data_IF_452281949916
#
_entry.id   IF_452281949916
#
_cell.length_a   1.000
_cell.length_b   1.000
_cell.length_c   1.000
_cell.angle_alpha   90.00
_cell.angle_beta   90.00
_cell.angle_gamma   90.00
#
_symmetry.space_group_name_H-M   'P 1'
#
loop_
_entity.id
_entity.type
_entity.pdbx_description
1 polymer ?
#
# COMPACT_ATOMS: atom_id res chain seq x y z
N UNK A 1 24.08 -24.97 -22.36
CA UNK A 1 24.93 -25.18 -20.37
C UNK A 1 24.26 -23.71 -19.44
N UNK A 2 23.03 -23.87 -19.85
CA UNK A 2 22.12 -23.12 -19.27
C UNK A 2 20.26 -23.99 -18.49
N UNK A 3 20.58 -24.89 -18.07
CA UNK A 3 19.60 -25.84 -17.60
C UNK A 3 20.27 -25.82 -16.23
N UNK A 4 20.96 -25.13 -15.19
CA UNK A 4 21.31 -25.44 -13.38
C UNK A 4 20.32 -25.40 -12.39
N UNK A 5 19.64 -24.03 -13.09
CA UNK A 5 19.33 -23.56 -11.89
C UNK A 5 17.52 -24.31 -11.75
N UNK A 6 17.10 -25.52 -11.14
CA UNK A 6 15.89 -26.13 -10.92
C UNK A 6 15.15 -24.97 -9.84
N UNK A 7 13.61 -25.37 -10.37
CA UNK A 7 12.67 -24.87 -9.42
C UNK A 7 12.92 -25.44 -8.12
N UNK A 8 13.46 -26.33 -7.69
CA UNK A 8 13.48 -27.12 -6.27
C UNK A 8 14.84 -26.10 -5.64
N UNK A 9 16.09 -26.13 -6.15
CA UNK A 9 17.13 -25.39 -5.45
C UNK A 9 16.20 -23.46 -5.17
N UNK A 10 15.85 -23.02 -6.41
CA UNK A 10 14.96 -21.36 -5.77
C UNK A 10 14.39 -21.50 -4.49
N UNK A 11 13.46 -22.83 -4.30
CA UNK A 11 12.63 -22.69 -3.42
C UNK A 11 13.57 -23.05 -2.04
N UNK A 12 14.41 -23.78 -1.95
CA UNK A 12 15.02 -23.67 -0.84
C UNK A 12 15.82 -22.58 -0.46
N UNK A 13 16.69 -22.42 -1.37
CA UNK A 13 17.68 -20.22 -1.17
C UNK A 13 16.14 -19.39 -1.03
N UNK A 14 15.31 -19.57 -1.32
CA UNK A 14 14.34 -18.35 -0.75
C UNK A 14 13.78 -18.98 0.51
N UNK A 15 13.55 -20.16 0.96
CA UNK A 15 13.45 -20.33 2.49
C UNK A 15 14.59 -20.58 3.11
N UNK A 16 15.71 -20.11 3.08
CA UNK A 16 16.67 -19.58 4.02
C UNK A 16 17.01 -18.40 4.40
N UNK A 17 16.63 -17.88 2.94
CA UNK A 17 16.32 -16.09 2.93
C UNK A 17 15.22 -15.68 4.15
N UNK A 18 13.80 -16.36 3.85
CA UNK A 18 12.78 -15.99 4.35
C UNK A 18 13.17 -16.29 6.41
N UNK A 19 14.09 -17.07 6.49
CA UNK A 19 14.59 -17.51 8.10
C UNK A 19 15.73 -16.65 8.46
N UNK A 20 16.76 -16.38 7.61
CA UNK A 20 17.03 -15.26 8.00
C UNK A 20 16.81 -13.88 8.35
N UNK A 21 15.76 -13.21 7.14
CA UNK A 21 15.27 -11.90 7.16
C UNK A 21 13.62 -11.99 8.35
N UNK A 22 13.13 -13.10 8.64
CA UNK A 22 12.28 -13.08 9.01
C UNK A 22 11.02 -12.96 7.77
N UNK A 23 9.98 -13.65 8.06
CA UNK A 23 8.43 -13.14 7.20
C UNK A 23 8.17 -11.67 7.48
N UNK A 24 8.40 -11.00 8.84
CA UNK A 24 7.92 -9.84 8.97
C UNK A 24 8.80 -8.67 7.96
N UNK A 25 9.85 -8.53 7.97
CA UNK A 25 10.64 -7.73 6.89
C UNK A 25 10.49 -7.61 5.80
N UNK A 26 10.39 -9.29 5.21
CA UNK A 26 10.00 -9.67 3.92
C UNK A 26 8.54 -9.24 3.86
N UNK A 27 7.58 -9.39 4.15
CA UNK A 27 6.27 -8.63 3.76
C UNK A 27 6.08 -7.22 3.73
N UNK A 28 6.63 -6.60 5.04
CA UNK A 28 6.83 -5.16 4.43
C UNK A 28 7.44 -4.36 3.00
N UNK A 29 8.60 -4.77 2.91
CA UNK A 29 9.44 -4.48 1.83
C UNK A 29 8.68 -5.09 0.52
N UNK A 30 8.20 -6.84 0.69
CA UNK A 30 6.96 -7.23 -0.38
C UNK A 30 5.85 -6.36 -0.18
N UNK A 31 5.17 -5.68 0.21
CA UNK A 31 3.90 -5.08 0.12
C UNK A 31 4.67 -3.75 -0.59
N UNK A 32 5.55 -2.98 -0.60
CA UNK A 32 5.99 -2.16 -1.10
C UNK A 32 6.24 -2.27 -3.05
N UNK A 33 7.20 -3.70 -2.80
CA UNK A 33 7.62 -3.66 -4.18
C UNK A 33 6.49 -4.57 -4.84
N UNK A 34 5.58 -5.24 -4.23
CA UNK A 34 4.70 -5.57 -4.71
C UNK A 34 3.39 -4.82 -5.32
N UNK A 35 3.20 -3.74 -4.73
CA UNK A 35 2.74 -3.03 -5.22
C UNK A 35 2.72 -1.96 -6.48
N UNK A 36 4.56 -1.74 -6.40
CA UNK A 36 5.07 -1.00 -7.64
C UNK A 36 4.72 -2.33 -8.55
N UNK A 37 5.29 -3.25 -8.65
CA UNK A 37 5.45 -3.81 -9.66
C UNK A 37 3.50 -4.22 -9.97
N UNK A 38 2.53 -4.57 -8.85
CA UNK A 38 1.23 -4.72 -9.63
C UNK A 38 0.90 -3.72 -10.77
N UNK A 39 1.22 -2.85 -10.46
CA UNK A 39 0.68 -1.81 -11.04
C UNK A 39 1.39 -1.29 -12.82
N UNK A 40 2.75 -1.70 -12.19
CA UNK A 40 4.10 -1.96 -14.00
C UNK A 40 2.81 -2.77 -14.69
N UNK A 41 3.02 -4.39 -13.87
CA UNK A 41 2.12 -5.52 -14.94
C UNK A 41 0.73 -4.46 -15.58
N UNK A 42 0.15 -4.18 -14.61
CA UNK A 42 -1.68 -3.25 -15.17
C UNK A 42 -1.40 -2.56 -16.35
N UNK A 43 -0.15 -1.64 -16.31
CA UNK A 43 -0.25 -0.97 -17.29
C UNK A 43 0.29 -1.10 -18.63
N UNK A 44 1.61 -2.18 -18.73
CA UNK A 44 1.79 -2.92 -19.32
C UNK A 44 0.94 -4.20 -20.42
N UNK A 45 0.12 -4.33 -19.35
CA UNK A 45 -1.44 -5.60 -19.94
C UNK A 45 -2.49 -4.35 -20.28
N UNK A 46 -2.59 -3.01 -20.17
CA UNK A 46 -3.71 -2.43 -20.79
C UNK A 46 -3.14 -1.67 -21.79
N UNK A 47 -1.86 -2.04 -22.09
CA UNK A 47 -1.32 -1.17 -23.33
C UNK A 47 -1.05 -2.52 -24.81
N UNK A 48 -0.95 -3.68 -23.90
CA UNK A 48 -1.77 -4.42 -24.84
C UNK A 48 -3.00 -4.87 -25.37
N UNK A 49 -3.93 -5.10 -24.54
CA UNK A 49 -5.04 -5.29 -24.37
C UNK A 49 -5.98 -4.03 -24.54
N UNK A 50 -6.41 -3.42 -25.73
CA UNK A 50 -7.44 -2.82 -25.85
C UNK A 50 -8.62 -3.23 -26.08
N UNK A 51 -9.84 -3.48 -25.57
CA UNK A 51 -10.85 -3.76 -25.11
C UNK A 51 -10.99 -5.37 -24.67
N UNK A 52 -11.31 -5.95 -23.53
CA UNK A 52 -12.19 -6.19 -22.71
C UNK A 52 -11.66 -6.75 -21.23
N UNK A 53 -12.88 -6.05 -20.62
CA UNK A 53 -12.98 -6.70 -19.24
C UNK A 53 -12.28 -5.77 -18.10
N UNK A 54 -13.25 -4.70 -18.17
CA UNK A 54 -13.76 -3.92 -16.42
C UNK A 54 -13.82 -5.56 -15.68
N UNK A 55 -13.83 -5.16 -14.41
CA UNK A 55 -14.49 -6.71 -13.67
C UNK A 55 -13.19 -7.32 -13.34
N UNK A 56 -12.19 -6.96 -12.45
CA UNK A 56 -12.29 -8.05 -10.98
C UNK A 56 -11.16 -7.84 -10.23
N UNK A 57 -10.73 -7.16 -9.34
CA UNK A 57 -9.89 -7.30 -7.90
C UNK A 57 -9.98 -5.70 -7.45
N UNK A 58 -11.01 -5.16 -6.96
CA UNK A 58 -10.43 -4.45 -5.60
C UNK A 58 -10.24 -5.54 -4.79
N UNK A 59 -8.70 -5.30 -4.64
CA UNK A 59 -7.82 -6.55 -3.74
C UNK A 59 -7.59 -5.15 -2.80
N UNK A 60 -8.92 -4.39 -2.21
CA UNK A 60 -8.05 -4.12 -0.90
C UNK A 60 -7.15 -5.43 -0.07
N UNK A 61 -5.95 -4.74 0.16
CA UNK A 61 -5.83 -5.74 1.72
C UNK A 61 -6.39 -5.03 2.80
N UNK A 62 -7.46 -5.62 3.10
CA UNK A 62 -7.68 -5.19 4.76
C UNK A 62 -6.60 -6.01 5.05
N UNK A 63 -5.01 -5.31 5.37
CA UNK A 63 -4.24 -5.39 6.44
C UNK A 63 -4.60 -3.68 6.90
N UNK A 64 -5.55 -4.21 8.60
CA UNK A 64 -5.49 -2.54 9.12
C UNK A 64 -3.79 -3.17 9.75
N UNK A 65 -3.54 -2.15 9.54
CA UNK A 65 -2.36 -1.46 10.02
C UNK A 65 -2.70 -1.01 11.20
N UNK A 66 -2.74 -1.50 12.33
CA UNK A 66 -2.50 -1.14 13.72
C UNK A 66 -1.72 -0.15 13.82
N UNK A 67 -1.52 0.93 13.47
CA UNK A 67 -0.97 1.94 13.95
C UNK A 67 -1.92 2.26 15.63
N UNK A 68 -0.97 1.86 16.45
CA UNK A 68 -1.36 2.24 18.02
C UNK A 68 -0.73 3.41 18.25
N UNK A 69 -1.45 4.53 17.41
CA UNK A 69 -1.00 6.14 17.51
C UNK A 69 -1.41 6.08 19.04
N UNK A 70 -0.69 5.99 20.15
CA UNK A 70 -1.15 6.49 21.47
C UNK A 70 -1.63 7.91 21.13
N UNK A 71 -2.80 8.91 21.88
CA UNK A 71 -3.17 9.86 21.01
C UNK A 71 -2.02 11.24 21.93
N UNK A 72 -1.67 11.46 21.49
CA UNK A 72 -1.17 13.28 21.25
C UNK A 72 -2.15 14.01 21.44
N UNK A 73 -2.49 14.28 22.20
CA UNK A 73 -3.97 15.67 22.71
C UNK A 73 -3.23 16.34 22.18
N UNK A 74 -3.58 16.78 20.31
CA UNK A 74 -3.77 17.92 19.87
C UNK A 74 -4.97 18.92 19.92
N UNK A 75 -4.48 19.71 20.92
CA UNK A 75 -5.86 20.92 21.23
C UNK A 75 -6.10 21.48 20.37
N UNK A 76 -7.58 21.34 20.44
CA UNK A 76 -8.35 21.97 18.49
C UNK A 76 -8.70 23.28 18.61
N UNK A 77 -7.80 24.41 19.02
CA UNK A 77 -8.09 25.96 18.75
C UNK A 77 -8.94 26.10 18.24
N UNK A 78 -10.88 26.00 18.88
CA UNK A 78 -12.05 26.87 17.85
C UNK A 78 -11.81 28.22 17.59
N UNK A 79 -11.42 28.24 16.92
CA UNK A 79 -11.58 30.04 16.74
C UNK A 79 -13.37 30.01 16.34
N UNK A 80 -13.69 30.83 17.97
CA UNK A 80 -14.88 31.29 17.68
C UNK A 80 -15.19 32.79 16.58
N UNK A 81 -15.35 32.45 16.17
CA UNK A 81 -16.03 33.62 14.97
C UNK A 81 -16.98 34.58 15.48
N UNK A 82 -16.84 35.74 16.30
CA UNK A 82 -17.90 36.51 17.21
C UNK A 82 -18.85 36.93 16.28
N UNK A 83 -20.22 37.18 16.09
CA UNK A 83 -21.06 37.32 15.05
C UNK A 83 -21.06 39.30 15.05
N UNK A 84 -20.95 39.70 13.85
CA UNK A 84 -20.96 41.26 13.99
C UNK A 84 -22.47 41.51 13.67
N UNK A 85 -22.78 41.93 14.95
CA UNK A 85 -24.35 42.62 14.64
C UNK A 85 -24.53 44.12 14.91
N UNK A 86 -25.05 44.71 14.16
CA UNK A 86 -25.31 46.54 14.02
C UNK A 86 -24.03 47.06 13.39
N UNK A 87 -24.60 47.74 12.48
CA UNK A 87 -24.50 48.98 12.11
C UNK A 87 -25.22 49.35 11.09
N UNK A 88 -26.65 49.16 10.38
CA UNK A 88 -26.94 49.31 9.19
C UNK A 88 -27.95 50.03 10.06
N UNK A 89 -27.50 51.86 10.17
CA UNK A 89 -28.72 52.30 10.51
C UNK A 89 -27.96 53.59 10.02
N UNK A 90 -27.26 54.19 9.22
CA UNK A 90 -27.58 56.01 8.56
C UNK A 90 -28.04 55.93 7.17
#
# INVERSE_FOLDING_TARGET
>A
MLGGISIWQLLIVLGIIILIFGTKKLRNVGTDLGGAVKGFKKAMNEDEKGEKSDEEGEAQPQARVDHKEEPTNTYDVQAERKPEEQEERK
#
